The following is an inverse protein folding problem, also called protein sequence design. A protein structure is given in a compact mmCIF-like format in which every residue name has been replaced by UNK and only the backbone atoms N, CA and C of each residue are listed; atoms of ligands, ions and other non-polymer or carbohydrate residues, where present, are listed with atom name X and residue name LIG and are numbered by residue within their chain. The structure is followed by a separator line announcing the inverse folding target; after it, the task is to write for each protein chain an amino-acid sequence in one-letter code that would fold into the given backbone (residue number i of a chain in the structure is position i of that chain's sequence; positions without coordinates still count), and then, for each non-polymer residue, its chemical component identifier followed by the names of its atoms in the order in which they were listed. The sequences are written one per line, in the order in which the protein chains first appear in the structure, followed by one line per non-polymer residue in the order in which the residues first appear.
data_IF_801457144970
#
_entry.id   IF_801457144970
#
_cell.length_a   1.000
_cell.length_b   1.000
_cell.length_c   1.000
_cell.angle_alpha   90.00
_cell.angle_beta   90.00
_cell.angle_gamma   90.00
#
_symmetry.space_group_name_H-M   'P 1'
#
loop_
_entity.id
_entity.type
_entity.pdbx_description
1 polymer ?
#
# COMPACT_ATOMS: atom_id res chain seq x y z
N UNK A 1 68.05 43.52 7.53
CA UNK A 1 66.63 42.42 7.06
C UNK A 1 66.45 41.87 8.44
N UNK A 2 64.86 42.00 9.50
CA UNK A 2 64.60 41.23 10.02
C UNK A 2 64.07 40.12 9.42
N UNK A 3 63.45 39.08 10.11
CA UNK A 3 63.68 37.49 10.62
C UNK A 3 62.17 36.54 10.36
N UNK A 4 62.40 35.40 10.33
CA UNK A 4 61.14 34.43 10.53
C UNK A 4 61.71 33.38 10.57
N UNK A 5 61.43 32.18 11.39
CA UNK A 5 60.35 32.31 12.60
C UNK A 5 60.68 30.40 12.71
N UNK A 6 61.27 30.38 14.72
CA UNK A 6 60.44 29.65 15.55
C UNK A 6 59.15 28.90 15.62
N UNK A 7 59.25 27.94 15.90
CA UNK A 7 58.10 27.12 16.85
C UNK A 7 58.90 26.04 17.45
N UNK A 8 59.33 26.32 18.84
CA UNK A 8 59.67 25.78 19.85
C UNK A 8 58.05 25.56 20.99
N UNK A 9 58.52 24.65 22.02
CA UNK A 9 57.71 23.57 22.38
C UNK A 9 57.11 23.75 23.69
N UNK A 10 56.06 23.58 23.88
CA UNK A 10 55.23 23.90 25.53
C UNK A 10 55.63 24.80 26.62
N UNK A 11 55.00 24.36 28.00
CA UNK A 11 53.59 24.81 28.46
C UNK A 11 53.46 25.21 29.59
N UNK A 12 51.70 25.46 29.59
CA UNK A 12 51.76 25.96 31.55
C UNK A 12 51.85 27.34 31.83
N UNK A 13 50.75 28.14 31.88
CA UNK A 13 49.99 28.60 33.43
C UNK A 13 48.71 29.52 33.51
N UNK A 14 48.08 28.62 34.53
CA UNK A 14 46.66 29.27 35.17
C UNK A 14 46.44 30.48 35.84
N UNK A 15 45.39 30.78 36.38
CA UNK A 15 44.03 30.04 36.32
C UNK A 15 42.99 31.27 37.18
N UNK A 16 41.61 31.32 36.51
CA UNK A 16 40.99 32.13 38.13
C UNK A 16 39.41 31.57 37.96
N UNK A 17 38.77 31.25 38.86
CA UNK A 17 37.12 30.98 39.54
C UNK A 17 36.09 31.78 38.53
N UNK A 18 35.15 30.84 38.35
CA UNK A 18 34.32 30.99 39.62
C UNK A 18 32.66 30.32 39.08
N UNK A 19 32.44 29.71 40.46
CA UNK A 19 31.29 29.01 40.56
C UNK A 19 29.51 29.04 40.06
N UNK A 20 29.07 27.78 39.75
CA UNK A 20 27.76 27.89 39.35
C UNK A 20 26.65 27.82 40.83
N UNK A 21 25.45 27.45 41.26
CA UNK A 21 24.29 27.46 40.19
C UNK A 21 22.94 28.01 40.88
N UNK A 22 21.67 28.01 40.33
CA UNK A 22 20.70 27.96 41.01
C UNK A 22 19.29 28.87 41.34
N UNK A 23 18.41 28.63 41.28
CA UNK A 23 17.08 28.50 40.27
C UNK A 23 15.90 29.82 41.40
N UNK A 24 14.82 29.58 40.26
CA UNK A 24 13.29 29.85 40.38
C UNK A 24 12.57 30.93 41.81
N UNK A 25 11.44 31.35 40.91
CA UNK A 25 10.21 31.68 41.48
C UNK A 25 10.40 32.97 42.18
N UNK A 26 8.83 33.64 41.54
CA UNK A 26 8.03 34.67 42.13
C UNK A 26 6.83 35.64 41.39
N UNK A 27 5.46 35.50 41.80
CA UNK A 27 4.11 35.28 41.36
C UNK A 27 3.12 36.37 41.04
N UNK A 28 2.22 36.17 40.12
CA UNK A 28 0.79 36.38 40.01
C UNK A 28 0.44 38.37 40.21
N UNK A 29 -0.35 38.59 38.90
CA UNK A 29 -1.56 39.44 39.02
C UNK A 29 -2.37 39.53 38.00
N UNK A 30 -3.26 39.17 37.31
CA UNK A 30 -4.16 39.94 36.42
C UNK A 30 -5.49 40.18 36.92
N UNK A 31 -6.46 41.17 36.30
CA UNK A 31 -6.39 42.28 35.06
C UNK A 31 -7.00 43.72 35.96
N UNK A 32 -7.49 44.80 35.23
CA UNK A 32 -8.68 45.06 35.02
C UNK A 32 -9.30 45.41 33.59
N UNK A 33 -10.20 44.72 32.97
CA UNK A 33 -11.49 44.87 32.29
C UNK A 33 -11.35 46.42 32.21
N UNK A 34 -12.02 47.33 30.99
CA UNK A 34 -13.18 47.00 29.95
C UNK A 34 -13.36 48.42 29.00
N UNK A 35 -13.88 48.67 27.98
CA UNK A 35 -13.87 48.39 26.65
C UNK A 35 -14.16 49.77 25.64
N UNK A 36 -14.04 49.29 24.17
CA UNK A 36 -14.64 49.82 23.16
C UNK A 36 -14.13 51.01 22.17
N UNK A 37 -13.98 51.06 21.43
CA UNK A 37 -14.05 52.04 20.31
C UNK A 37 -13.88 51.04 18.65
N UNK A 38 -14.88 51.28 17.71
CA UNK A 38 -15.03 50.47 16.80
C UNK A 38 -14.27 51.35 15.74
N UNK A 39 -13.92 50.61 14.39
CA UNK A 39 -13.40 50.73 13.23
C UNK A 39 -13.56 50.03 12.37
N UNK A 40 -14.50 49.84 11.81
CA UNK A 40 -14.74 48.74 10.80
C UNK A 40 -14.32 49.10 9.55
N UNK A 41 -13.10 48.00 9.23
CA UNK A 41 -13.30 48.00 7.30
C UNK A 41 -12.86 46.74 7.36
N UNK A 42 -13.67 45.10 7.17
CA UNK A 42 -13.75 44.13 6.78
C UNK A 42 -13.22 44.17 4.44
N UNK A 43 -12.20 44.05 4.76
CA UNK A 43 -11.41 43.74 3.18
C UNK A 43 -11.68 42.13 3.18
N UNK A 44 -12.30 41.32 1.96
CA UNK A 44 -12.51 40.21 2.49
C UNK A 44 -10.72 39.68 1.86
N UNK A 45 -10.61 39.16 3.24
CA UNK A 45 -9.27 37.95 3.28
C UNK A 45 -10.00 36.94 3.05
N UNK A 46 -9.61 36.23 2.15
CA UNK A 46 -10.24 34.31 1.87
C UNK A 46 -10.24 34.27 2.94
N UNK A 47 -10.94 33.58 3.48
CA UNK A 47 -10.94 32.44 4.70
C UNK A 47 -10.97 31.18 4.11
N UNK A 48 -9.51 30.93 4.84
CA UNK A 48 -8.91 29.67 5.51
C UNK A 48 -10.02 28.94 6.18
N UNK A 49 -10.53 27.80 5.45
CA UNK A 49 -11.33 26.88 5.81
C UNK A 49 -11.70 27.54 7.41
N UNK A 50 -12.96 27.11 7.80
CA UNK A 50 -13.41 27.52 8.80
C UNK A 50 -12.77 25.85 9.51
N UNK A 51 -11.77 25.50 10.84
CA UNK A 51 -11.70 24.84 11.84
C UNK A 51 -12.94 24.47 12.27
N UNK A 52 -13.69 23.67 12.14
CA UNK A 52 -14.48 23.09 12.81
C UNK A 52 -14.31 22.06 14.34
N UNK A 53 -14.67 22.87 15.15
CA UNK A 53 -14.56 21.71 16.34
C UNK A 53 -13.78 20.24 16.20
N UNK A 54 -12.92 20.06 17.02
CA UNK A 54 -13.05 18.53 16.80
C UNK A 54 -14.06 17.53 17.56
N UNK A 55 -14.89 16.56 16.83
CA UNK A 55 -15.91 16.01 17.68
C UNK A 55 -14.30 15.08 18.45
N UNK A 56 -15.61 15.03 19.43
CA UNK A 56 -15.03 14.24 21.08
C UNK A 56 -13.64 13.45 20.53
N UNK A 57 -12.75 13.63 21.73
CA UNK A 57 -11.18 12.98 21.59
C UNK A 57 -12.04 11.33 21.84
N UNK A 58 -12.19 10.23 21.07
CA UNK A 58 -11.81 9.42 20.95
C UNK A 58 -10.39 8.71 21.26
N UNK A 59 -9.63 8.71 21.91
CA UNK A 59 -8.07 8.76 21.89
C UNK A 59 -7.41 7.77 21.27
N UNK A 60 -7.63 8.00 19.65
CA UNK A 60 -6.98 6.71 18.76
C UNK A 60 -5.80 7.89 18.28
N UNK A 61 -4.83 7.81 18.10
CA UNK A 61 -3.36 8.01 18.07
C UNK A 61 -3.33 8.42 16.69
N UNK A 62 -3.07 9.45 16.10
CA UNK A 62 -2.70 9.27 14.33
C UNK A 62 -1.39 8.16 14.13
N UNK A 63 -2.39 7.69 12.86
CA UNK A 63 -1.93 6.65 12.12
C UNK A 63 -0.97 7.04 10.82
N UNK A 64 -0.18 6.37 10.77
CA UNK A 64 0.91 6.49 9.96
C UNK A 64 0.49 6.11 8.20
N UNK A 65 0.70 7.57 7.57
CA UNK A 65 0.48 7.21 6.33
C UNK A 65 1.09 6.18 5.26
N UNK A 66 2.73 6.15 5.92
CA UNK A 66 3.50 5.27 5.16
C UNK A 66 3.20 3.64 5.45
N UNK A 67 2.92 3.29 6.86
CA UNK A 67 2.33 2.15 7.37
C UNK A 67 1.15 1.58 6.72
N UNK A 68 0.17 2.34 6.10
CA UNK A 68 -0.90 2.28 5.71
C UNK A 68 -0.83 1.74 4.25
N UNK A 69 0.19 2.87 3.40
CA UNK A 69 0.45 2.34 1.76
C UNK A 69 1.70 1.55 1.65
N UNK A 70 2.44 1.09 2.34
CA UNK A 70 3.21 -0.71 2.96
C UNK A 70 2.13 -1.98 3.18
N UNK A 71 0.83 -1.45 3.71
CA UNK A 71 0.03 -2.39 3.81
C UNK A 71 -1.07 -2.32 2.48
N UNK A 72 -1.05 -1.50 1.71
CA UNK A 72 -1.84 -1.49 0.49
C UNK A 72 -0.83 -1.93 -0.75
N UNK A 73 0.59 -2.08 -0.48
CA UNK A 73 1.36 -2.37 -1.75
C UNK A 73 1.45 -3.95 -1.32
N UNK A 74 1.29 -4.45 -0.04
CA UNK A 74 1.69 -6.21 0.05
C UNK A 74 0.20 -7.06 -0.06
N UNK A 75 -0.64 -6.21 0.52
CA UNK A 75 -1.78 -6.59 1.25
C UNK A 75 -3.32 -5.72 0.27
N UNK A 76 -2.71 -5.24 -0.76
CA UNK A 76 -3.86 -4.69 -1.56
C UNK A 76 -5.18 -5.56 -2.01
N UNK A 77 -4.92 -6.79 -2.28
CA UNK A 77 -6.38 -7.45 -2.74
C UNK A 77 -7.16 -7.78 -1.67
N UNK A 78 -6.58 -7.91 -0.39
CA UNK A 78 -7.15 -8.26 1.20
C UNK A 78 -7.78 -7.03 1.75
N UNK A 79 -7.82 -5.95 1.65
CA UNK A 79 -8.43 -4.47 1.98
C UNK A 79 -7.74 -4.61 3.49
N UNK A 80 -6.84 -5.10 3.76
CA UNK A 80 -6.14 -4.55 4.99
C UNK A 80 -5.53 -3.79 5.35
N UNK A 81 -5.28 -2.20 4.44
CA UNK A 81 -5.23 -1.02 4.77
C UNK A 81 -6.25 -0.26 4.93
N UNK A 82 -7.74 -0.65 4.15
CA UNK A 82 -8.89 -0.07 4.90
C UNK A 82 -9.44 -0.51 6.71
N UNK A 83 -8.87 -1.76 6.59
CA UNK A 83 -8.87 -2.19 7.94
C UNK A 83 -8.18 -1.60 8.67
N UNK A 84 -7.23 -0.78 8.42
CA UNK A 84 -6.37 -0.37 9.24
C UNK A 84 -6.42 0.82 9.48
N UNK A 85 -7.29 2.03 8.49
CA UNK A 85 -7.90 3.09 8.39
C UNK A 85 -9.37 3.06 9.44
N UNK A 86 -9.54 1.98 9.92
CA UNK A 86 -10.92 1.51 10.24
C UNK A 86 -11.85 2.07 9.52
N UNK A 87 -11.82 1.55 8.32
CA UNK A 87 -13.10 1.70 7.24
C UNK A 87 -13.46 0.15 7.47
N UNK A 88 -14.58 -0.06 7.68
CA UNK A 88 -15.71 -1.56 7.85
C UNK A 88 -15.88 -1.95 6.62
N UNK A 89 -15.46 -1.39 5.06
CA UNK A 89 -15.48 -2.22 3.98
C UNK A 89 -14.16 -3.24 3.99
N UNK A 90 -13.15 -2.81 4.50
CA UNK A 90 -11.49 -4.05 4.60
C UNK A 90 -12.05 -5.54 5.35
N UNK A 91 -13.33 -5.31 6.04
CA UNK A 91 -13.13 -6.73 6.54
C UNK A 91 -13.90 -7.44 5.76
N UNK A 92 -15.21 -7.00 4.93
CA UNK A 92 -15.75 -7.73 3.92
C UNK A 92 -14.83 -8.20 2.93
N UNK A 93 -13.86 -7.31 2.32
CA UNK A 93 -12.75 -7.71 1.18
C UNK A 93 -11.83 -8.93 1.61
N UNK A 94 -11.56 -8.81 3.62
CA UNK A 94 -10.44 -9.98 3.72
C UNK A 94 -11.09 -11.23 3.58
N UNK A 95 -12.71 -11.47 3.92
CA UNK A 95 -13.20 -12.22 4.41
C UNK A 95 -13.52 -12.93 2.73
N UNK A 96 -14.20 -12.02 1.82
CA UNK A 96 -13.90 -12.45 0.40
C UNK A 96 -13.03 -12.80 -0.12
N UNK A 97 -11.25 -12.72 -0.01
CA UNK A 97 -10.30 -13.09 -0.41
C UNK A 97 -10.04 -14.28 0.17
N UNK A 98 -9.89 -14.50 1.59
CA UNK A 98 -10.15 -16.20 2.34
C UNK A 98 -11.07 -16.79 1.69
N UNK A 99 -12.35 -16.42 1.17
CA UNK A 99 -13.13 -17.48 1.04
C UNK A 99 -12.53 -18.11 -0.23
N UNK A 100 -12.50 -17.00 -1.17
CA UNK A 100 -11.99 -17.33 -2.81
C UNK A 100 -10.63 -18.41 -2.91
N UNK A 101 -10.03 -18.03 -1.66
CA UNK A 101 -8.46 -18.42 -1.73
C UNK A 101 -8.72 -20.13 -1.25
N UNK A 102 -10.14 -20.50 -0.71
CA UNK A 102 -10.21 -21.77 0.17
C UNK A 102 -10.48 -22.27 -1.33
N UNK A 103 -11.97 -21.68 -2.04
CA UNK A 103 -12.28 -22.27 -2.79
C UNK A 103 -11.52 -22.85 -4.15
N UNK A 104 -10.29 -21.96 -3.68
CA UNK A 104 -9.40 -22.22 -5.05
C UNK A 104 -8.89 -23.92 -5.40
N UNK A 105 -9.22 -24.36 -3.80
CA UNK A 105 -8.89 -25.89 -4.15
C UNK A 105 -9.64 -26.84 -4.63
N UNK A 106 -10.99 -26.37 -4.03
CA UNK A 106 -12.14 -27.71 -5.30
C UNK A 106 -12.28 -27.73 -6.61
N UNK A 107 -12.24 -28.53 -6.82
CA UNK A 107 -12.07 -28.67 -8.49
C UNK A 107 -13.20 -28.20 -8.56
N UNK A 108 -13.74 -27.73 -10.18
CA UNK A 108 -15.00 -27.45 -10.62
C UNK A 108 -15.07 -26.25 -10.03
N UNK A 109 -14.74 -25.19 -8.76
CA UNK A 109 -15.54 -23.87 -8.19
C UNK A 109 -14.12 -23.19 -8.86
N UNK A 110 -13.18 -23.67 -9.11
CA UNK A 110 -11.29 -23.13 -9.57
C UNK A 110 -11.92 -22.15 -9.68
N UNK A 111 -12.20 -22.24 -11.14
CA UNK A 111 -12.37 -20.82 -12.49
C UNK A 111 -13.18 -20.03 -11.85
N UNK A 112 -14.11 -19.85 -11.15
CA UNK A 112 -15.24 -19.08 -10.28
C UNK A 112 -14.33 -17.98 -9.67
N UNK A 113 -13.71 -18.93 -8.43
CA UNK A 113 -12.34 -18.42 -7.80
C UNK A 113 -11.34 -17.53 -8.12
N UNK A 114 -11.24 -18.02 -9.07
CA UNK A 114 -9.97 -17.56 -10.46
C UNK A 114 -10.56 -16.19 -10.72
N UNK A 115 -11.77 -16.04 -11.30
CA UNK A 115 -12.15 -14.65 -11.60
C UNK A 115 -12.62 -13.80 -10.26
N UNK A 116 -13.02 -13.97 -9.46
CA UNK A 116 -13.01 -13.63 -8.20
C UNK A 116 -11.60 -12.98 -7.70
N UNK A 117 -10.51 -13.60 -7.71
CA UNK A 117 -9.18 -13.30 -7.01
C UNK A 117 -9.20 -12.29 -8.16
N UNK A 118 -9.12 -12.66 -9.24
CA UNK A 118 -8.55 -11.71 -10.40
C UNK A 118 -9.67 -10.02 -9.93
N UNK A 119 -10.55 -10.19 -10.01
CA UNK A 119 -11.44 -8.76 -9.72
C UNK A 119 -11.03 -8.50 -8.53
N UNK A 120 -10.69 -9.30 -7.32
CA UNK A 120 -9.98 -8.40 -6.03
C UNK A 120 -8.74 -8.22 -6.28
N UNK A 121 -7.87 -8.61 -6.49
CA UNK A 121 -6.33 -8.40 -7.46
C UNK A 121 -6.92 -6.62 -8.28
N UNK A 122 -7.46 -6.56 -9.24
CA UNK A 122 -7.69 -5.49 -10.11
C UNK A 122 -8.05 -4.21 -9.40
N UNK A 123 -9.52 -4.45 -7.77
CA UNK A 123 -10.06 -3.68 -7.48
C UNK A 123 -8.66 -2.92 -5.87
N UNK A 124 -7.99 -4.18 -5.73
CA UNK A 124 -6.51 -3.68 -5.15
C UNK A 124 -6.18 -2.47 -5.60
N UNK A 125 -6.01 -2.28 -6.42
CA UNK A 125 -4.95 -2.13 -7.70
C UNK A 125 -5.77 -0.51 -7.36
N UNK A 126 -7.11 -0.68 -7.66
CA UNK A 126 -8.04 0.69 -7.53
C UNK A 126 -7.51 1.61 -6.18
N UNK A 127 -7.76 0.67 -5.29
CA UNK A 127 -7.99 0.90 -3.82
C UNK A 127 -6.00 1.75 -3.80
N UNK A 128 -5.07 1.05 -4.45
CA UNK A 128 -3.78 1.80 -4.03
C UNK A 128 -3.66 3.00 -4.22
N UNK A 129 -4.34 3.37 -5.29
CA UNK A 129 -4.82 4.22 -5.91
C UNK A 129 -5.16 5.55 -5.39
N UNK A 130 -6.25 4.88 -4.59
CA UNK A 130 -7.71 5.75 -4.03
C UNK A 130 -6.91 6.32 -2.69
N UNK A 131 -6.51 5.37 -2.01
CA UNK A 131 -4.80 5.14 -0.38
C UNK A 131 -4.75 6.33 -0.82
N UNK A 132 -3.68 6.67 -2.08
CA UNK A 132 -2.80 7.49 -2.02
C UNK A 132 -3.19 9.28 -2.14
N UNK A 133 -4.32 9.14 -2.87
CA UNK A 133 -5.28 10.71 -2.17
C UNK A 133 -5.55 11.09 -1.11
N UNK A 134 -5.68 9.87 0.06
CA UNK A 134 -6.30 10.37 1.08
C UNK A 134 -5.29 10.66 1.84
N UNK A 135 -5.18 12.11 3.31
CA UNK A 135 -4.48 12.44 3.76
C UNK A 135 -5.80 12.41 5.21
N UNK A 136 -6.64 11.80 5.49
CA UNK A 136 -7.80 11.52 6.76
C UNK A 136 -8.09 10.52 6.59
N UNK A 137 -8.08 10.17 8.42
CA UNK A 137 -8.28 8.00 8.35
C UNK A 137 -10.01 8.17 8.24
N UNK A 138 -10.16 7.08 8.39
CA UNK A 138 -11.86 6.93 8.51
C UNK A 138 -13.19 7.64 9.89
N UNK A 139 -12.01 7.92 10.63
CA UNK A 139 -12.05 8.96 11.67
C UNK A 139 -11.98 10.75 11.68
N UNK A 140 -12.20 10.58 10.06
CA UNK A 140 -11.35 12.46 9.94
C UNK A 140 -10.23 12.89 10.19
N UNK A 141 -9.05 12.06 11.34
CA UNK A 141 -8.41 12.48 11.98
C UNK A 141 -7.07 12.42 10.74
N UNK A 142 -6.29 13.72 10.73
CA UNK A 142 -5.17 13.76 9.82
C UNK A 142 -3.97 12.41 9.77
N UNK A 143 -3.63 11.95 8.81
CA UNK A 143 -2.51 10.77 8.57
C UNK A 143 -1.08 11.40 9.46
N UNK A 144 -0.43 10.89 10.06
CA UNK A 144 0.97 10.92 10.22
C UNK A 144 1.86 11.28 9.18
N UNK A 145 2.51 11.76 8.67
CA UNK A 145 3.07 12.23 7.38
C UNK A 145 4.30 13.34 7.93
N UNK A 146 5.54 12.63 7.58
CA UNK A 146 6.80 12.98 7.37
C UNK A 146 7.41 13.31 6.11
N UNK A 147 8.18 14.26 6.09
CA UNK A 147 8.77 14.47 4.46
C UNK A 147 9.67 13.21 4.15
N UNK A 148 10.47 12.55 5.37
CA UNK A 148 10.81 11.20 4.92
C UNK A 148 10.07 10.39 4.38
N UNK A 149 8.91 10.28 5.11
CA UNK A 149 7.80 9.19 4.70
C UNK A 149 7.27 9.86 2.93
N UNK A 150 7.14 10.97 2.93
CA UNK A 150 6.47 11.29 1.29
C UNK A 150 7.36 10.67 0.40
N UNK A 151 8.73 10.49 0.39
CA UNK A 151 10.12 10.18 -0.23
C UNK A 151 9.91 8.69 -0.47
N UNK A 152 9.66 7.87 0.82
CA UNK A 152 9.05 6.92 0.61
C UNK A 152 7.62 5.77 -0.41
N UNK A 153 6.75 6.95 0.32
CA UNK A 153 5.68 6.33 -0.81
C UNK A 153 5.75 6.51 -2.45
N UNK A 154 6.94 8.05 -2.77
CA UNK A 154 6.96 7.84 -4.01
C UNK A 154 7.73 6.74 -5.18
N UNK A 155 8.48 6.21 -4.04
CA UNK A 155 9.24 5.10 -4.07
C UNK A 155 8.17 3.78 -4.01
N UNK A 156 7.25 3.68 -3.64
CA UNK A 156 6.65 2.58 -2.87
C UNK A 156 5.39 2.43 -4.10
N UNK A 157 5.27 3.39 -4.83
CA UNK A 157 4.35 3.67 -5.96
C UNK A 157 5.39 3.34 -7.38
N UNK A 158 6.27 3.86 -7.47
CA UNK A 158 7.14 3.50 -8.78
C UNK A 158 7.52 1.75 -8.79
N UNK A 159 7.65 1.60 -7.65
CA UNK A 159 7.88 0.19 -7.24
C UNK A 159 6.61 -0.82 -7.51
N UNK A 160 5.24 -0.23 -7.37
CA UNK A 160 3.91 -0.68 -7.24
C UNK A 160 3.57 -0.55 -8.76
N UNK A 161 4.18 0.41 -9.58
CA UNK A 161 3.65 0.14 -11.39
C UNK A 161 4.72 -0.91 -12.15
N UNK A 162 5.94 -0.70 -11.23
CA UNK A 162 7.16 -1.87 -12.08
C UNK A 162 6.30 -2.89 -11.88
N UNK A 163 5.97 -3.60 -10.62
CA UNK A 163 5.27 -5.10 -9.94
C UNK A 163 4.34 -5.21 -10.78
N UNK A 164 3.42 -4.16 -11.34
CA UNK A 164 2.41 -4.05 -12.39
C UNK A 164 2.56 -4.88 -13.74
N UNK A 165 3.68 -3.91 -14.17
CA UNK A 165 4.31 -4.20 -15.57
C UNK A 165 4.39 -5.73 -15.66
N UNK A 166 5.61 -6.27 -14.77
CA UNK A 166 5.72 -7.70 -14.25
C UNK A 166 4.69 -8.05 -14.02
N UNK A 167 3.68 -8.26 -13.44
CA UNK A 167 2.79 -8.79 -13.45
C UNK A 167 1.72 -9.17 -14.69
N UNK A 168 1.77 -8.00 -15.38
CA UNK A 168 1.07 -8.15 -16.86
C UNK A 168 1.83 -8.80 -17.73
N UNK A 169 2.86 -9.13 -18.04
CA UNK A 169 3.77 -9.38 -18.47
C UNK A 169 3.95 -10.44 -18.44
N UNK A 170 3.87 -11.28 -16.81
CA UNK A 170 3.71 -12.44 -16.63
C UNK A 170 1.91 -13.35 -17.26
N UNK A 171 1.60 -12.53 -17.26
CA UNK A 171 0.10 -13.01 -17.37
C UNK A 171 0.25 -13.10 -19.22
N UNK A 172 0.32 -12.23 -20.05
CA UNK A 172 0.67 -12.50 -21.21
C UNK A 172 1.52 -13.19 -21.39
N UNK A 173 2.30 -13.82 -20.68
CA UNK A 173 3.47 -15.04 -21.25
C UNK A 173 3.03 -16.47 -20.87
N UNK A 174 1.80 -16.35 -19.97
CA UNK A 174 1.23 -17.81 -19.57
C UNK A 174 0.03 -18.01 -20.16
N UNK A 175 -0.30 -16.55 -20.79
CA UNK A 175 -1.97 -16.68 -21.96
C UNK A 175 -1.03 -17.35 -23.40
N UNK A 176 0.42 -16.97 -23.90
CA UNK A 176 1.14 -16.90 -25.16
C UNK A 176 1.49 -18.94 -24.22
N UNK A 177 1.97 -19.10 -23.80
CA UNK A 177 2.65 -20.08 -23.55
C UNK A 177 1.07 -20.98 -23.32
N UNK A 178 0.12 -21.17 -23.23
CA UNK A 178 -1.16 -21.87 -23.07
C UNK A 178 -1.80 -22.10 -24.70
N UNK A 179 -1.53 -21.18 -25.25
CA UNK A 179 -1.70 -21.00 -26.86
C UNK A 179 -0.96 -21.87 -27.52
N UNK A 180 0.38 -22.11 -27.17
CA UNK A 180 1.78 -22.39 -28.09
C UNK A 180 1.55 -24.12 -27.53
N UNK A 181 1.05 -24.02 -26.11
CA UNK A 181 0.81 -25.55 -26.17
C UNK A 181 -0.77 -26.27 -26.54
N UNK A 182 -1.23 -26.11 -26.51
CA UNK A 182 -3.06 -26.20 -26.74
C UNK A 182 -2.85 -26.86 -28.20
N UNK A 183 -2.27 -26.63 -29.02
CA UNK A 183 -2.61 -27.75 -30.89
C UNK A 183 -1.38 -28.89 -30.58
N UNK A 184 -1.17 -29.62 -29.74
CA UNK A 184 -0.49 -31.02 -29.68
C UNK A 184 -1.27 -32.27 -29.18
N UNK A 185 -2.73 -32.08 -28.92
CA UNK A 185 -3.87 -32.79 -27.99
C UNK A 185 -4.81 -33.63 -29.19
N UNK A 186 -5.22 -33.35 -29.97
CA UNK A 186 -6.27 -33.79 -31.18
C UNK A 186 -5.39 -33.39 -32.45
N UNK A 187 -6.09 -34.58 -33.32
CA UNK A 187 -6.13 -35.46 -34.74
C UNK A 187 -4.48 -36.06 -34.65
N UNK A 188 -4.49 -37.48 -34.16
CA UNK A 188 -3.72 -38.69 -34.86
C UNK A 188 -4.92 -39.40 -34.71
N UNK A 189 -5.98 -39.47 -35.48
CA UNK A 189 -6.92 -40.19 -35.69
C UNK A 189 -6.44 -40.59 -36.42
N UNK A 190 -5.63 -42.48 -36.17
CA UNK A 190 -4.93 -43.37 -36.98
C UNK A 190 -6.11 -43.41 -37.84
N UNK A 191 -5.62 -43.30 -39.51
CA UNK A 191 -6.18 -44.01 -40.72
C UNK A 191 -5.98 -45.32 -40.93
N UNK A 192 -5.04 -46.16 -39.84
CA UNK A 192 -4.72 -47.27 -39.60
C UNK A 192 -6.10 -48.47 -39.64
N UNK A 193 -6.42 -47.52 -38.46
CA UNK A 193 -8.02 -48.42 -37.74
C UNK A 193 -8.53 -49.09 -38.67
N UNK A 194 -9.00 -47.74 -40.00
CA UNK A 194 -10.20 -48.28 -40.64
C UNK A 194 -9.38 -49.07 -41.95
N UNK A 195 -7.89 -49.31 -42.57
CA UNK A 195 -7.71 -50.66 -43.27
C UNK A 195 -7.68 -52.07 -43.05
N UNK A 196 -8.45 -51.98 -41.64
CA UNK A 196 -8.14 -53.53 -41.06
C UNK A 196 -9.37 -54.07 -40.68
N UNK A 197 -10.50 -53.30 -41.52
CA UNK A 197 -11.39 -54.35 -41.44
C UNK A 197 -11.82 -55.12 -42.52
N UNK A 198 -10.70 -56.76 -42.09
CA UNK A 198 -10.69 -57.63 -43.06
C UNK A 198 -12.14 -58.42 -43.69
N UNK A 199 -12.16 -58.29 -44.26
CA UNK A 199 -13.62 -59.06 -45.15
C UNK A 199 -13.94 -60.62 -45.08
N UNK A 200 -14.59 -60.73 -43.85
CA UNK A 200 -15.16 -62.04 -43.93
C UNK A 200 -14.17 -63.61 -44.23
N UNK A 201 -13.93 -63.63 -42.78
CA UNK A 201 -13.29 -65.61 -42.41
C UNK A 201 -14.62 -65.74 -42.55
N UNK A 202 -15.49 -66.03 -43.44
CA UNK A 202 -16.71 -66.52 -43.57
C UNK A 202 -16.29 -68.38 -43.31
N UNK A 203 -15.43 -69.06 -43.32
CA UNK A 203 -14.71 -70.30 -43.43
C UNK A 203 -15.18 -71.23 -42.82
N UNK A 204 -15.35 -70.76 -41.17
CA UNK A 204 -15.07 -71.16 -39.76
C UNK A 204 -16.53 -72.15 -39.59
N UNK A 205 -17.65 -71.68 -40.12
CA UNK A 205 -19.06 -72.05 -39.63
C UNK A 205 -19.89 -73.24 -41.03
N UNK A 206 -18.89 -74.22 -41.18
CA UNK A 206 -19.61 -75.07 -42.53
C UNK A 206 -18.74 -76.47 -41.96
N UNK A 207 -18.07 -76.57 -41.03
CA UNK A 207 -18.32 -78.50 -41.35
C UNK A 207 -17.52 -78.29 -40.06
N UNK A 208 -18.00 -79.00 -38.89
CA UNK A 208 -18.77 -80.23 -38.48
C UNK A 208 -20.10 -80.62 -37.49
#
# INVERSE_FOLDING_TARGET
MNPESNTDSHPQTEPLSTLAPEPNQEPGTQPPHQPDEATFDPTPQPRTAEQTPPPASDAHDPKSRLAMMTLAFFAGPTGLARIYIGDKSGIGRLWAYIISSILMIVPLINFISAFALLALGIWGVVDFFALKGRQTDAFEKPLHTTTRDDRYIKYLQILFIVALAFAAMALLATFAAMLYFAPSGVYEMDLRDFSNSDPLDSSRYLGI
#
